data_IF_477048624333
#
_entry.id   IF_477048624333
#
_cell.length_a   1.000
_cell.length_b   1.000
_cell.length_c   1.000
_cell.angle_alpha   90.00
_cell.angle_beta   90.00
_cell.angle_gamma   90.00
#
_symmetry.space_group_name_H-M   'P 1'
#
loop_
_entity.id
_entity.type
_entity.pdbx_description
1 polymer ?
#
# COMPACT_ATOMS: atom_id res chain seq x y z
N UNK A 1 -5.60 -11.42 -0.33
CA UNK A 1 -4.61 -10.26 -0.26
C UNK A 1 -3.23 -11.01 -0.92
N UNK A 2 -2.54 -10.45 -2.06
CA UNK A 2 -1.60 -10.38 -2.81
C UNK A 2 -0.70 -10.89 -2.05
N UNK A 3 0.47 -12.24 -2.12
CA UNK A 3 0.68 -13.28 -1.87
C UNK A 3 2.13 -12.06 -0.54
N UNK A 4 1.43 -12.37 0.75
CA UNK A 4 2.11 -11.43 1.85
C UNK A 4 3.82 -12.42 1.68
N UNK A 5 3.99 -13.49 1.59
CA UNK A 5 5.29 -14.27 1.52
C UNK A 5 6.52 -13.80 -0.11
N UNK A 6 5.28 -13.40 -1.06
CA UNK A 6 6.28 -12.42 -2.37
C UNK A 6 6.93 -11.49 -1.67
N UNK A 7 6.12 -10.18 -0.95
CA UNK A 7 7.07 -8.57 -0.66
C UNK A 7 7.84 -9.26 0.53
N UNK A 8 7.66 -10.17 1.31
CA UNK A 8 8.16 -10.10 2.30
C UNK A 8 9.70 -10.63 1.87
N UNK A 9 9.52 -11.73 1.47
CA UNK A 9 10.88 -12.15 0.83
C UNK A 9 11.66 -11.10 -0.57
N UNK A 10 11.17 -10.42 -1.45
CA UNK A 10 11.94 -9.29 -1.84
C UNK A 10 12.39 -8.31 -0.84
N UNK A 11 11.49 -7.83 0.48
CA UNK A 11 11.97 -6.74 1.62
C UNK A 11 13.00 -7.96 1.93
N UNK A 12 12.98 -8.56 2.76
CA UNK A 12 14.44 -9.18 3.18
C UNK A 12 15.51 -9.97 1.93
N UNK A 13 15.58 -9.94 0.82
CA UNK A 13 16.37 -10.19 -0.06
C UNK A 13 17.22 -8.63 -0.11
N UNK A 14 16.35 -7.85 -0.72
CA UNK A 14 16.89 -6.30 -0.52
C UNK A 14 17.88 -6.24 0.63
N UNK A 15 17.47 -6.18 2.17
CA UNK A 15 17.70 -5.78 3.41
C UNK A 15 19.31 -6.80 3.18
N UNK A 16 18.78 -7.87 2.63
CA UNK A 16 20.35 -8.54 3.27
C UNK A 16 21.20 -8.12 2.09
N UNK A 17 20.85 -7.80 0.77
CA UNK A 17 21.73 -6.97 0.11
C UNK A 17 22.53 -6.10 0.14
N UNK A 18 21.86 -4.95 0.90
CA UNK A 18 21.71 -3.80 1.48
C UNK A 18 22.92 -3.80 2.25
N UNK A 19 22.93 -4.76 3.17
CA UNK A 19 24.00 -4.89 4.23
C UNK A 19 25.07 -5.20 3.76
N UNK A 20 25.36 -6.28 2.83
CA UNK A 20 26.15 -7.22 2.08
C UNK A 20 27.00 -5.72 1.22
N UNK A 21 26.25 -4.82 0.58
CA UNK A 21 27.09 -4.19 -0.32
C UNK A 21 28.01 -3.35 0.29
N UNK A 22 29.53 -3.08 -0.27
CA UNK A 22 30.35 -1.92 0.10
C UNK A 22 30.33 -0.69 -0.64
N UNK A 23 29.34 -0.72 -1.51
CA UNK A 23 29.19 0.44 -2.62
C UNK A 23 27.86 0.98 -2.33
N UNK A 24 28.36 2.49 -1.51
CA UNK A 24 26.92 3.54 -1.46
C UNK A 24 26.09 3.73 -2.28
N UNK A 25 26.63 3.58 -3.82
CA UNK A 25 25.24 3.76 -4.87
C UNK A 25 24.56 2.30 -4.97
N UNK A 26 25.25 0.65 -4.12
CA UNK A 26 24.51 -0.15 -4.78
C UNK A 26 23.50 0.31 -3.35
N UNK A 27 24.00 0.68 -2.16
CA UNK A 27 22.97 0.78 -0.74
C UNK A 27 21.48 1.44 -1.31
N UNK A 28 21.92 2.63 -1.95
CA UNK A 28 20.81 3.58 -2.30
C UNK A 28 19.98 2.36 -3.61
N UNK A 29 20.73 1.59 -4.31
CA UNK A 29 19.28 1.27 -5.02
C UNK A 29 18.68 0.17 -4.40
N UNK A 30 19.49 -0.67 -3.66
CA UNK A 30 18.67 -1.32 -2.77
C UNK A 30 17.16 -0.72 -2.01
N UNK A 31 17.43 0.51 -1.10
CA UNK A 31 16.79 1.23 -0.54
C UNK A 31 15.40 1.96 -1.58
N UNK A 32 15.94 2.05 -2.50
CA UNK A 32 14.89 2.66 -3.37
C UNK A 32 14.08 2.04 -4.13
N UNK A 33 14.48 0.47 -4.51
CA UNK A 33 13.93 -0.91 -4.85
C UNK A 33 13.49 -0.96 -3.94
N UNK A 34 13.22 -1.08 -2.67
CA UNK A 34 12.80 -1.83 -1.41
C UNK A 34 11.25 -1.12 -1.19
N UNK A 35 11.34 0.73 -1.76
CA UNK A 35 10.21 1.20 -1.23
C UNK A 35 9.39 1.08 -2.55
N UNK A 36 10.31 1.03 -3.82
CA UNK A 36 9.02 1.08 -4.87
C UNK A 36 8.15 -0.32 -4.45
N UNK A 37 8.84 -1.80 -4.32
CA UNK A 37 8.35 -2.81 -3.86
C UNK A 37 7.05 -2.62 -3.27
N UNK A 38 7.06 -1.80 -1.80
CA UNK A 38 6.13 -1.67 -0.40
C UNK A 38 5.00 -0.60 -1.40
N UNK A 39 5.22 0.19 -2.13
CA UNK A 39 4.23 1.00 -2.68
C UNK A 39 3.04 0.44 -3.70
N UNK A 40 3.91 -0.64 -4.94
CA UNK A 40 3.81 -1.45 -5.40
C UNK A 40 2.46 -2.53 -4.94
N UNK A 41 3.18 -2.68 -3.72
CA UNK A 41 2.22 -3.93 -3.03
C UNK A 41 1.05 -3.59 -2.21
N UNK A 42 1.44 -2.18 -1.90
CA UNK A 42 0.29 -1.50 -1.40
C UNK A 42 -0.97 -0.88 -2.23
N UNK A 43 -0.19 -0.44 -3.41
CA UNK A 43 -1.57 -0.43 -4.25
C UNK A 43 -2.39 -1.75 -4.85
N UNK A 44 -1.25 -2.77 -5.41
CA UNK A 44 -2.31 -3.92 -5.77
C UNK A 44 -3.12 -4.52 -4.53
N UNK A 45 -2.76 -4.97 -2.82
CA UNK A 45 -3.29 -5.27 -2.12
C UNK A 45 -4.65 -4.37 -2.08
N UNK A 46 -5.09 -2.71 -1.98
CA UNK A 46 -5.86 -2.52 -1.88
C UNK A 46 -7.10 -2.87 -2.88
N UNK A 47 -6.56 -2.77 -4.56
CA UNK A 47 -7.24 -3.16 -5.57
C UNK A 47 -7.48 -4.25 -5.39
N UNK A 48 -7.09 -5.76 -4.77
CA UNK A 48 -7.32 -6.87 -4.44
C UNK A 48 -8.47 -6.54 -3.58
N UNK A 49 -8.48 -6.02 -2.18
CA UNK A 49 -9.16 -6.33 -1.01
C UNK A 49 -10.66 -5.87 -1.78
N UNK A 50 -11.13 -4.50 -2.59
CA UNK A 50 -11.94 -4.35 -3.24
C UNK A 50 -12.53 -5.46 -4.06
N UNK A 51 -12.10 -5.86 -5.03
CA UNK A 51 -12.00 -6.46 -6.42
C UNK A 51 -12.46 -8.22 -4.98
N UNK A 52 -11.87 -8.80 -4.16
CA UNK A 52 -12.61 -9.81 -3.13
C UNK A 52 -13.95 -9.68 -2.30
N UNK A 53 -13.84 -8.24 -2.45
CA UNK A 53 -15.70 -8.04 -1.68
C UNK A 53 -16.79 -7.79 -2.75
N UNK A 54 -16.22 -7.40 -4.30
CA UNK A 54 -17.03 -6.80 -4.96
C UNK A 54 -16.92 -8.42 -5.51
N UNK A 55 -16.54 -9.33 -5.59
CA UNK A 55 -16.96 -10.50 -5.89
C UNK A 55 -17.58 -11.48 -5.15
N UNK A 56 -17.37 -11.55 -3.60
CA UNK A 56 -18.46 -11.84 -2.87
C UNK A 56 -19.50 -11.52 -2.98
N UNK A 57 -20.01 -10.30 -2.94
CA UNK A 57 -21.28 -9.60 -2.61
C UNK A 57 -22.09 -9.38 -4.08
N UNK A 58 -21.01 -9.08 -5.13
CA UNK A 58 -22.19 -8.61 -6.51
C UNK A 58 -22.46 -10.39 -6.86
N UNK A 59 -23.68 -10.07 -7.23
CA UNK A 59 -24.12 -11.19 -7.95
C UNK A 59 -24.06 -11.10 -9.05
N UNK A 60 -24.14 -10.16 -10.12
CA UNK A 60 -24.07 -9.91 -11.44
C UNK A 60 -22.54 -9.57 -12.01
N UNK A 61 -22.35 -10.35 -13.18
CA UNK A 61 -20.87 -10.58 -13.69
C UNK A 61 -20.81 -9.05 -14.25
N UNK A 62 -21.60 -8.40 -14.61
CA UNK A 62 -22.06 -7.14 -15.16
C UNK A 62 -21.26 -6.33 -13.77
N UNK A 63 -21.32 -6.20 -13.16
CA UNK A 63 -21.29 -5.23 -11.79
C UNK A 63 -19.59 -5.78 -11.35
N UNK A 64 -19.16 -7.03 -11.68
CA UNK A 64 -18.12 -7.24 -11.26
C UNK A 64 -17.12 -6.63 -11.76
N UNK A 65 -17.18 -6.74 -13.88
CA UNK A 65 -16.93 -5.96 -14.39
C UNK A 65 -16.34 -4.74 -14.30
N UNK A 66 -17.63 -4.39 -14.16
CA UNK A 66 -17.65 -2.63 -13.99
C UNK A 66 -16.72 -1.99 -12.66
N UNK A 67 -16.92 -2.95 -11.77
CA UNK A 67 -15.90 -2.59 -10.52
C UNK A 67 -14.17 -2.97 -10.67
N UNK A 68 -14.18 -3.99 -11.40
CA UNK A 68 -12.58 -4.07 -11.90
C UNK A 68 -12.16 -3.03 -13.16
N UNK A 69 -13.40 -2.77 -13.73
CA UNK A 69 -12.39 -1.66 -15.05
C UNK A 69 -12.93 -0.26 -14.92
N UNK A 70 -14.11 0.21 -13.97
CA UNK A 70 -14.23 1.84 -14.04
C UNK A 70 -14.17 2.14 -12.65
N UNK A 71 -13.70 1.02 -11.26
CA UNK A 71 -13.36 1.77 -9.92
C UNK A 71 -12.10 1.61 -9.92
N UNK A 72 -11.51 -0.02 -10.23
CA UNK A 72 -10.17 -0.39 -9.81
C UNK A 72 -8.77 0.52 -10.69
N UNK A 73 -9.01 -0.15 -12.08
CA UNK A 73 -8.29 0.13 -13.21
C UNK A 73 -8.11 1.68 -13.07
N UNK A 74 -8.96 2.91 -12.63
CA UNK A 74 -8.84 3.85 -13.24
C UNK A 74 -8.22 4.77 -12.01
N UNK A 75 -7.51 4.14 -10.90
CA UNK A 75 -7.05 4.39 -9.78
C UNK A 75 -5.36 3.87 -9.87
N UNK A 76 -4.34 4.89 -9.64
CA UNK A 76 -3.56 4.68 -10.24
C UNK A 76 -2.08 5.41 -9.18
N UNK A 77 -2.77 4.93 -7.56
CA UNK A 77 -2.31 4.98 -6.65
C UNK A 77 -2.41 4.71 -5.38
N UNK A 78 -2.22 4.96 -3.92
CA UNK A 78 -1.98 4.48 -2.61
C UNK A 78 -2.46 5.85 -1.77
N UNK A 79 -2.53 6.99 -2.19
CA UNK A 79 -3.09 7.98 -1.31
C UNK A 79 -4.73 8.14 -1.01
N UNK A 80 -4.46 7.40 0.82
CA UNK A 80 -5.51 7.29 0.93
C UNK A 80 -7.18 8.61 0.46
N UNK A 81 -7.17 9.66 0.71
CA UNK A 81 -7.99 10.55 0.28
C UNK A 81 -8.12 10.38 -0.93
N UNK A 82 -7.38 10.76 -2.20
CA UNK A 82 -7.52 10.78 -3.53
C UNK A 82 -7.81 9.28 -4.26
N UNK A 83 -7.09 8.23 -3.91
CA UNK A 83 -7.25 7.09 -4.45
C UNK A 83 -8.09 5.75 -3.32
N UNK A 84 -7.52 5.82 -2.16
CA UNK A 84 -8.35 4.72 -1.27
C UNK A 84 -9.57 4.90 -0.84
N UNK A 85 -10.18 5.77 -0.37
CA UNK A 85 -11.45 6.16 0.18
C UNK A 85 -12.12 6.25 -1.43
N UNK A 86 -11.99 7.13 -2.67
CA UNK A 86 -13.15 7.38 -3.41
C UNK A 86 -13.09 5.55 -4.09
N UNK A 87 -12.18 4.90 -4.06
CA UNK A 87 -12.71 3.39 -4.53
C UNK A 87 -13.66 2.94 -3.23
N UNK A 88 -13.33 2.75 -2.15
CA UNK A 88 -14.10 2.42 -1.19
C UNK A 88 -15.69 3.07 -1.10
N UNK A 89 -15.59 4.22 -0.99
CA UNK A 89 -17.12 5.00 -1.35
C UNK A 89 -17.96 4.25 -2.45
N UNK A 90 -17.08 3.65 -3.79
CA UNK A 90 -18.29 3.76 -4.94
C UNK A 90 -18.27 2.19 -5.00
N UNK A 91 -17.72 1.50 -3.98
CA UNK A 91 -17.84 0.06 -3.35
C UNK A 91 -19.27 -0.10 -2.48
N UNK A 92 -18.78 0.32 -1.59
CA UNK A 92 -19.67 0.44 -0.15
C UNK A 92 -20.74 1.14 0.25
N UNK A 93 -20.65 2.68 -0.39
CA UNK A 93 -20.99 3.65 -0.52
C UNK A 93 -20.46 4.24 1.28
N UNK A 94 -20.73 5.62 0.99
CA UNK A 94 -20.20 7.04 1.57
C UNK A 94 -20.61 6.83 3.30
N UNK A 95 -21.97 5.92 4.04
CA UNK A 95 -22.05 5.48 5.15
C UNK A 95 -21.20 4.19 5.67
N UNK A 96 -21.31 3.55 4.81
CA UNK A 96 -20.55 2.23 5.00
C UNK A 96 -18.77 2.93 5.32
N UNK A 97 -18.15 3.46 4.51
CA UNK A 97 -17.01 3.99 4.85
C UNK A 97 -16.62 4.80 6.06
N UNK A 98 -17.72 5.58 6.42
CA UNK A 98 -17.89 6.24 7.47
C UNK A 98 -17.71 5.17 8.81
N UNK A 99 -18.44 4.73 8.62
CA UNK A 99 -18.28 3.43 10.04
C UNK A 99 -17.21 2.57 9.44
N UNK A 100 -16.71 2.24 9.05
CA UNK A 100 -15.35 1.71 8.59
C UNK A 100 -14.26 2.46 9.36
N UNK A 101 -14.52 3.45 8.73
CA UNK A 101 -13.46 5.07 9.38
C UNK A 101 -13.62 5.38 10.99
N UNK A 102 -14.45 5.33 11.32
CA UNK A 102 -14.59 5.42 12.78
C UNK A 102 -14.86 4.13 13.33
N UNK A 103 -15.18 2.69 12.96
CA UNK A 103 -14.20 1.35 13.99
C UNK A 103 -12.92 1.51 13.67
N UNK A 104 -12.39 2.10 12.82
CA UNK A 104 -10.75 1.71 12.91
C UNK A 104 -9.61 3.13 13.65
N UNK A 105 -10.60 4.45 13.76
CA UNK A 105 -10.41 5.50 14.49
C UNK A 105 -10.28 5.38 16.10
N UNK A 106 -11.22 4.50 16.05
CA UNK A 106 -11.06 3.91 17.84
C UNK A 106 -9.76 3.48 18.69
N UNK A 107 -8.76 3.15 17.39
CA UNK A 107 -7.74 2.47 17.79
C UNK A 107 -6.57 2.92 16.72
N UNK A 108 -7.08 4.53 16.21
CA UNK A 108 -6.24 5.32 15.71
C UNK A 108 -5.38 4.10 14.17
N UNK A 109 -6.44 3.89 14.20
CA UNK A 109 -5.45 2.70 13.12
C UNK A 109 -5.69 3.40 11.53
N UNK A 110 -6.96 4.25 11.21
CA UNK A 110 -7.30 4.90 10.25
C UNK A 110 -5.84 5.98 10.43
N UNK A 111 -6.17 6.60 11.19
CA UNK A 111 -5.16 7.81 11.05
C UNK A 111 -3.52 7.40 11.02
N UNK A 112 -3.00 6.41 11.68
CA UNK A 112 -1.65 5.71 11.36
C UNK A 112 -1.88 5.43 9.41
N UNK A 113 -2.57 4.99 8.93
CA UNK A 113 -2.78 4.25 7.81
C UNK A 113 -2.47 5.50 7.06
N UNK A 114 -3.25 6.56 6.92
CA UNK A 114 -3.23 7.82 6.22
C UNK A 114 -1.56 8.56 6.08
N UNK A 115 -1.21 8.72 7.96
CA UNK A 115 0.18 8.82 7.94
C UNK A 115 1.34 8.09 7.28
N UNK A 116 1.16 6.98 7.03
CA UNK A 116 2.04 5.71 6.78
C UNK A 116 1.89 6.12 4.92
N UNK A 117 0.93 6.15 4.25
CA UNK A 117 0.54 6.58 2.82
C UNK A 117 1.34 7.66 2.45
N UNK A 118 0.89 8.94 3.24
CA UNK A 118 1.34 9.97 2.78
C UNK A 118 3.16 9.82 3.02
N UNK A 119 3.77 10.07 4.00
CA UNK A 119 4.82 9.59 4.23
C UNK A 119 5.49 8.90 3.03
N UNK A 120 5.21 7.69 2.40
CA UNK A 120 5.71 6.65 1.51
C UNK A 120 5.23 7.37 0.17
N UNK A 121 4.02 8.06 0.05
CA UNK A 121 4.27 8.98 -1.15
C UNK A 121 5.64 9.82 -1.26
N UNK A 122 5.74 10.78 -0.42
CA UNK A 122 6.85 11.64 -0.30
C UNK A 122 8.06 11.38 -0.22
N UNK A 123 8.38 9.94 0.49
CA UNK A 123 9.85 9.37 0.19
C UNK A 123 9.67 8.63 -1.27
N UNK A 124 8.48 8.35 -2.08
CA UNK A 124 8.41 8.04 -3.65
C UNK A 124 8.92 9.20 -4.18
N UNK A 125 8.15 9.98 -4.14
CA UNK A 125 8.53 11.14 -4.97
C UNK A 125 9.86 11.75 -5.34
N UNK A 126 10.34 11.80 -3.61
CA UNK A 126 12.23 12.38 -3.33
C UNK A 126 12.95 11.18 -4.19
N UNK A 127 12.39 10.04 -4.12
CA UNK A 127 13.43 8.73 -4.90
C UNK A 127 13.64 9.07 -5.93
N UNK A 128 12.10 9.40 -6.55
CA UNK A 128 12.13 9.07 -8.23
C UNK A 128 12.63 10.25 -8.69
N UNK A 129 12.89 11.76 -7.96
CA UNK A 129 12.79 12.75 -8.59
C UNK A 129 14.58 13.02 -8.44
N UNK A 130 14.97 12.73 -7.46
CA UNK A 130 16.69 12.52 -7.40
C UNK A 130 17.48 11.51 -7.85
N UNK A 131 18.42 12.32 -9.22
CA UNK A 131 19.80 11.96 -9.94
C UNK A 131 20.79 11.48 -8.81
N UNK A 132 21.50 10.71 -8.85
CA UNK A 132 22.62 10.33 -7.91
C UNK A 132 23.86 11.22 -8.35
N UNK A 133 23.74 12.26 -8.73
CA UNK A 133 25.11 13.18 -9.10
C UNK A 133 25.64 14.20 -7.99
N UNK A 134 26.42 13.43 -7.12
CA UNK A 134 27.26 14.45 -6.17
C UNK A 134 26.08 14.79 -4.42
N UNK A 135 25.36 13.54 -3.92
CA UNK A 135 24.15 13.96 -3.36
C UNK A 135 24.93 13.15 -1.63
N UNK A 136 24.84 13.62 -0.79
CA UNK A 136 24.99 12.88 0.28
C UNK A 136 23.59 12.59 1.38
N UNK A 137 22.04 12.48 0.21
CA UNK A 137 20.80 12.04 0.79
C UNK A 137 21.03 10.78 1.24
N UNK A 138 20.62 10.85 2.64
CA UNK A 138 19.85 9.39 2.74
C UNK A 138 18.80 8.44 2.47
N UNK A 139 18.50 7.69 2.24
CA UNK A 139 17.41 6.74 2.24
C UNK A 139 17.12 5.95 3.28
N UNK A 140 16.03 5.67 3.51
CA UNK A 140 15.57 4.61 4.17
C UNK A 140 15.97 3.63 3.91
N UNK A 141 16.41 2.60 5.08
CA UNK A 141 17.17 1.27 4.86
C UNK A 141 15.72 0.46 4.53
N UNK A 142 16.26 -0.75 3.77
CA UNK A 142 14.99 -1.62 3.62
C UNK A 142 14.28 -2.13 5.00
N UNK A 143 15.33 -2.42 6.21
CA UNK A 143 14.95 -2.51 7.49
C UNK A 143 13.40 -1.54 7.63
N UNK A 144 13.46 -0.66 7.98
CA UNK A 144 12.82 0.61 8.03
C UNK A 144 11.07 0.69 7.25
N UNK A 145 11.88 -0.13 5.24
CA UNK A 145 10.22 -0.12 4.90
C UNK A 145 9.96 -1.45 5.36
N UNK A 146 10.35 -2.45 5.65
CA UNK A 146 9.94 -3.95 6.13
C UNK A 146 9.15 -3.29 7.63
N UNK A 147 9.71 -2.68 8.50
CA UNK A 147 8.79 -2.18 9.91
C UNK A 147 7.23 -1.21 8.88
N UNK A 148 7.42 -0.86 7.81
CA UNK A 148 6.36 0.00 7.43
C UNK A 148 5.47 -0.90 6.83
N UNK A 149 5.89 -1.82 6.48
CA UNK A 149 5.35 -2.76 5.68
C UNK A 149 4.57 -3.90 7.06
N UNK A 150 4.60 -4.35 7.80
CA UNK A 150 4.21 -5.09 8.86
C UNK A 150 3.39 -4.14 9.40
N UNK A 151 3.57 -2.89 9.83
CA UNK A 151 2.59 -1.78 10.28
C UNK A 151 1.24 -1.76 9.67
N UNK A 152 1.59 -1.61 8.30
CA UNK A 152 0.53 -1.47 7.17
C UNK A 152 -0.19 -2.75 6.72
N UNK A 153 0.27 -3.58 7.12
CA UNK A 153 0.00 -4.79 6.68
C UNK A 153 -1.37 -5.37 7.67
N UNK A 154 -0.91 -4.95 8.99
CA UNK A 154 -1.86 -5.10 10.29
C UNK A 154 -3.01 -4.42 9.86
N UNK A 155 -3.06 -3.16 9.41
CA UNK A 155 -4.31 -2.22 9.22
C UNK A 155 -5.21 -2.90 8.15
N UNK A 156 -4.52 -3.51 7.15
CA UNK A 156 -5.29 -3.79 6.03
C UNK A 156 -5.66 -5.22 6.05
N UNK A 157 -5.78 -6.12 7.08
CA UNK A 157 -6.27 -7.25 7.24
C UNK A 157 -7.18 -6.97 7.75
N UNK A 158 -7.53 -5.70 8.90
CA UNK A 158 -8.46 -5.22 9.89
C UNK A 158 -9.53 -4.72 8.94
N UNK A 159 -9.26 -4.06 8.00
CA UNK A 159 -9.57 -3.37 7.11
C UNK A 159 -10.62 -4.90 6.05
N UNK A 160 -10.09 -5.70 5.41
CA UNK A 160 -10.21 -7.28 4.92
C UNK A 160 -11.34 -7.29 5.66
N UNK A 161 -11.12 -7.37 7.38
CA UNK A 161 -11.87 -8.43 8.15
C UNK A 161 -13.25 -7.89 8.39
N UNK A 162 -12.99 -6.45 8.52
CA UNK A 162 -14.43 -5.53 8.65
C UNK A 162 -15.54 -5.91 7.76
N UNK A 163 -14.42 -5.79 6.28
CA UNK A 163 -15.72 -6.51 4.86
C UNK A 163 -15.92 -7.62 4.45
N UNK A 164 -15.55 -8.62 5.22
CA UNK A 164 -16.47 -9.72 5.17
C UNK A 164 -17.46 -9.91 6.07
N UNK A 165 -17.68 -8.71 7.12
CA UNK A 165 -18.72 -9.18 8.52
C UNK A 165 -19.70 -8.35 7.95
N UNK A 166 -19.52 -7.17 6.84
CA UNK A 166 -20.47 -5.71 6.43
C UNK A 166 -20.86 -6.55 5.37
#
# INVERSE_FOLDING_TARGET
MIAKSYISASLHELEKLYLHSKSQKKTIYFSKMALIELCGWIEETFDDIVVRHANRNLLSSHNRDYCKKSIVKKNNGFHYENNVRPMFISLIGLIEVEKLENELEKTARITLLKSYLENLKGIRNDAAHTHLKGITKTYNAPSKIMGDYINILSILEEIDKWLRNA
#
